data_IF_999468062365
#
_entry.id   IF_999468062365
#
_cell.length_a   1.000
_cell.length_b   1.000
_cell.length_c   1.000
_cell.angle_alpha   90.00
_cell.angle_beta   90.00
_cell.angle_gamma   90.00
#
_symmetry.space_group_name_H-M   'P 1'
#
loop_
_entity.id
_entity.type
_entity.pdbx_description
1 polymer ?
#
# COMPACT_ATOMS: atom_id res chain seq x y z
N UNK A 1 27.15 11.12 -12.81
CA UNK A 1 27.33 10.81 -10.86
C UNK A 1 26.44 9.45 -10.95
N UNK A 2 25.95 8.66 -11.50
CA UNK A 2 25.40 7.59 -11.28
C UNK A 2 25.86 5.82 -11.74
N UNK A 3 27.34 5.91 -11.62
CA UNK A 3 28.81 5.22 -11.89
C UNK A 3 28.84 4.48 -10.55
N UNK A 4 28.44 5.80 -9.84
CA UNK A 4 29.59 5.28 -8.06
C UNK A 4 28.44 4.83 -7.14
N UNK A 5 27.47 4.85 -6.86
CA UNK A 5 26.29 3.89 -5.93
C UNK A 5 26.47 2.98 -6.23
N UNK A 6 26.06 2.63 -7.77
CA UNK A 6 26.00 0.80 -8.07
C UNK A 6 27.66 -0.30 -7.12
N UNK A 7 28.54 0.59 -7.42
CA UNK A 7 30.17 0.09 -7.05
C UNK A 7 29.72 0.20 -5.10
N UNK A 8 29.42 1.11 -4.38
CA UNK A 8 29.01 0.81 -3.37
C UNK A 8 27.55 0.34 -2.41
N UNK A 9 26.91 -0.41 -3.10
CA UNK A 9 26.13 -1.37 -2.99
C UNK A 9 26.60 -2.66 -2.89
N UNK A 10 27.36 -3.22 -4.02
CA UNK A 10 27.94 -4.57 -4.08
C UNK A 10 28.66 -4.75 -3.33
N UNK A 11 29.37 -4.06 -2.32
CA UNK A 11 30.62 -3.80 -1.94
C UNK A 11 30.22 -4.32 -0.36
N UNK A 12 28.88 -3.76 0.17
CA UNK A 12 28.10 -3.98 1.62
C UNK A 12 27.69 -5.29 1.67
N UNK A 13 27.42 -6.28 0.56
CA UNK A 13 27.46 -7.83 0.70
C UNK A 13 28.22 -8.78 0.69
N UNK A 14 29.40 -8.02 1.19
CA UNK A 14 30.70 -9.26 0.73
C UNK A 14 31.11 -9.44 2.42
N UNK A 15 30.85 -9.40 3.61
CA UNK A 15 31.35 -8.79 4.78
C UNK A 15 30.89 -9.91 6.37
N UNK A 16 29.69 -10.74 5.65
CA UNK A 16 28.95 -11.29 6.76
C UNK A 16 29.16 -13.12 6.69
N UNK A 17 29.54 -13.19 5.73
CA UNK A 17 30.05 -14.96 5.47
C UNK A 17 30.60 -15.73 7.02
N UNK A 18 29.77 -16.31 7.65
CA UNK A 18 29.82 -16.88 8.91
C UNK A 18 29.39 -18.13 8.46
N UNK A 19 29.93 -19.30 8.30
CA UNK A 19 29.80 -20.66 7.51
C UNK A 19 28.33 -20.83 7.88
N UNK A 20 27.58 -20.47 8.42
CA UNK A 20 26.02 -21.16 8.36
C UNK A 20 25.37 -20.20 7.00
N UNK A 21 26.07 -19.38 6.32
CA UNK A 21 25.15 -18.14 5.56
C UNK A 21 25.35 -18.86 4.02
N UNK A 22 25.60 -20.09 3.89
CA UNK A 22 26.18 -20.70 2.69
C UNK A 22 24.43 -21.31 2.23
N UNK A 23 23.97 -21.57 3.25
CA UNK A 23 22.60 -22.70 2.64
C UNK A 23 21.54 -21.08 2.75
N UNK A 24 21.46 -20.16 3.52
CA UNK A 24 20.47 -19.27 3.30
C UNK A 24 20.69 -18.15 2.35
N UNK A 25 22.14 -18.00 2.13
CA UNK A 25 22.18 -17.45 1.10
C UNK A 25 21.90 -17.73 -0.52
N UNK A 26 22.09 -19.20 -0.25
CA UNK A 26 21.87 -20.11 -1.62
C UNK A 26 19.95 -19.62 -1.48
N UNK A 27 19.15 -20.45 -0.92
CA UNK A 27 17.63 -20.05 -0.50
C UNK A 27 17.27 -18.62 -0.84
N UNK A 28 17.57 -17.95 -0.69
CA UNK A 28 17.45 -16.03 -0.89
C UNK A 28 18.15 -16.18 -2.58
N UNK A 29 19.08 -16.37 -3.00
CA UNK A 29 19.20 -16.12 -4.58
C UNK A 29 18.40 -16.97 -5.32
N UNK A 30 18.21 -18.59 -5.09
CA UNK A 30 17.33 -18.96 -5.90
C UNK A 30 15.83 -18.42 -5.70
N UNK A 31 15.52 -17.62 -4.83
CA UNK A 31 13.98 -17.26 -4.74
C UNK A 31 14.02 -16.33 -5.61
N UNK A 32 15.19 -14.90 -5.64
CA UNK A 32 15.34 -13.73 -6.12
C UNK A 32 15.54 -14.05 -7.67
N UNK A 33 16.40 -15.42 -7.98
CA UNK A 33 16.40 -15.62 -9.43
C UNK A 33 15.00 -16.44 -10.08
N UNK A 34 14.63 -16.91 -9.38
CA UNK A 34 12.40 -17.33 -9.57
C UNK A 34 11.87 -15.89 -9.94
N UNK A 35 12.18 -15.05 -8.83
CA UNK A 35 10.94 -13.88 -9.28
C UNK A 35 11.66 -12.65 -10.62
N UNK A 36 13.34 -12.86 -10.68
CA UNK A 36 13.78 -12.13 -12.06
C UNK A 36 13.21 -12.92 -13.23
N UNK A 37 13.00 -14.18 -13.23
CA UNK A 37 11.87 -14.68 -14.10
C UNK A 37 10.43 -14.35 -14.38
N UNK A 38 9.76 -14.25 -13.40
CA UNK A 38 8.38 -13.98 -13.25
C UNK A 38 7.81 -12.98 -14.77
N UNK A 39 7.24 -13.85 -14.97
CA UNK A 39 6.38 -12.62 -16.36
C UNK A 39 6.09 -11.02 -15.86
N UNK A 40 5.97 -10.00 -16.05
CA UNK A 40 5.52 -8.50 -15.69
C UNK A 40 4.28 -8.48 -16.68
N UNK A 41 3.94 -9.75 -17.39
CA UNK A 41 2.19 -9.36 -18.25
C UNK A 41 1.99 -10.59 -18.64
N UNK A 42 1.02 -11.18 -18.57
CA UNK A 42 -0.10 -10.50 -17.94
C UNK A 42 -0.39 -11.04 -16.62
N UNK A 43 -1.06 -10.27 -16.04
CA UNK A 43 -1.12 -9.84 -14.54
C UNK A 43 -1.50 -11.57 -14.06
N UNK A 44 -2.42 -12.52 -14.51
CA UNK A 44 -2.76 -13.57 -14.39
C UNK A 44 -1.39 -14.76 -13.78
N UNK A 45 -0.79 -14.49 -15.01
CA UNK A 45 0.89 -15.63 -15.11
C UNK A 45 1.58 -14.76 -14.16
N UNK A 46 1.55 -13.73 -14.21
CA UNK A 46 2.15 -12.60 -12.99
C UNK A 46 2.24 -12.88 -11.82
N UNK A 47 1.37 -13.30 -11.18
CA UNK A 47 -0.07 -13.83 -9.48
C UNK A 47 0.81 -15.04 -9.61
N UNK A 48 0.71 -16.15 -10.19
CA UNK A 48 0.79 -17.44 -10.54
C UNK A 48 2.12 -18.26 -10.19
N UNK A 49 3.09 -16.89 -11.27
CA UNK A 49 4.86 -18.34 -11.14
C UNK A 49 4.91 -16.80 -10.25
N UNK A 50 5.07 -15.95 -9.77
CA UNK A 50 5.03 -15.00 -8.08
C UNK A 50 5.53 -16.01 -6.79
N UNK A 51 4.09 -16.23 -6.65
CA UNK A 51 3.96 -17.33 -5.29
C UNK A 51 4.86 -18.12 -5.41
N UNK A 52 4.99 -18.97 -6.26
CA UNK A 52 5.81 -20.29 -6.73
C UNK A 52 7.43 -19.82 -6.14
N UNK A 53 8.25 -18.79 -6.32
CA UNK A 53 9.28 -18.52 -5.62
C UNK A 53 9.31 -17.76 -4.10
N UNK A 54 7.77 -18.12 -3.39
CA UNK A 54 8.30 -17.97 -1.98
C UNK A 54 8.51 -20.08 -1.36
N UNK A 55 8.52 -20.72 -2.22
CA UNK A 55 8.92 -22.17 -1.90
C UNK A 55 10.28 -22.38 -1.45
N UNK A 56 11.28 -21.65 -2.33
CA UNK A 56 12.67 -21.33 -1.94
C UNK A 56 13.24 -20.90 -0.31
N UNK A 57 12.07 -19.78 0.03
CA UNK A 57 12.47 -19.33 1.26
C UNK A 57 11.48 -19.47 2.44
N UNK A 58 10.80 -20.50 2.50
CA UNK A 58 9.67 -21.03 3.25
C UNK A 58 10.15 -21.28 4.87
N UNK A 59 11.11 -21.91 4.93
CA UNK A 59 11.95 -22.07 6.14
C UNK A 59 13.04 -21.09 6.44
N UNK A 60 13.13 -19.90 5.88
CA UNK A 60 14.35 -19.02 6.22
C UNK A 60 13.54 -18.18 6.97
N UNK A 61 14.18 -17.60 8.26
CA UNK A 61 13.69 -16.19 9.27
C UNK A 61 14.94 -15.64 8.83
N UNK A 62 14.72 -14.61 8.03
CA UNK A 62 16.02 -13.58 8.16
C UNK A 62 14.80 -12.17 7.89
N UNK A 63 15.00 -10.99 7.68
CA UNK A 63 15.08 -9.80 7.23
C UNK A 63 14.90 -9.95 5.51
N UNK A 64 16.21 -10.19 5.21
CA UNK A 64 16.43 -11.03 3.74
C UNK A 64 15.13 -11.58 3.25
N UNK A 65 14.51 -12.78 3.51
CA UNK A 65 13.37 -13.69 3.28
C UNK A 65 12.27 -12.57 3.41
N UNK A 66 12.33 -12.30 4.48
CA UNK A 66 10.80 -11.29 4.58
C UNK A 66 10.88 -9.90 3.59
N UNK A 67 11.81 -9.55 2.85
CA UNK A 67 12.26 -8.62 2.22
C UNK A 67 11.67 -9.26 0.77
N UNK A 68 12.32 -10.09 0.21
CA UNK A 68 11.77 -11.23 -0.20
C UNK A 68 10.68 -11.81 -0.67
N UNK A 69 9.61 -12.39 0.44
CA UNK A 69 8.38 -12.23 0.97
C UNK A 69 7.20 -11.15 0.53
N UNK A 70 7.89 -10.15 0.82
CA UNK A 70 7.11 -9.02 0.56
C UNK A 70 7.15 -8.50 -0.49
N UNK A 71 8.46 -8.63 -1.75
CA UNK A 71 8.63 -8.55 -2.89
C UNK A 71 7.48 -9.66 -4.43
N UNK A 72 7.59 -11.11 -3.31
CA UNK A 72 6.44 -11.98 -3.72
C UNK A 72 4.97 -11.76 -3.88
N UNK A 73 5.01 -11.41 -2.57
CA UNK A 73 3.00 -10.98 -2.67
C UNK A 73 2.90 -9.65 -2.82
N UNK A 74 3.82 -8.41 -3.19
CA UNK A 74 3.44 -7.24 -4.17
C UNK A 74 3.13 -7.90 -5.44
N UNK A 75 3.65 -8.88 -5.97
CA UNK A 75 4.00 -9.50 -7.58
C UNK A 75 2.74 -10.06 -7.55
N UNK A 76 1.92 -10.81 -6.31
CA UNK A 76 1.11 -11.96 -6.22
C UNK A 76 -0.09 -11.06 -5.95
N UNK A 77 -0.35 -9.70 -5.20
CA UNK A 77 -0.60 -8.76 -5.26
C UNK A 77 -1.29 -8.38 -6.81
N UNK A 78 -0.26 -8.45 -8.04
CA UNK A 78 -0.49 -7.81 -9.21
C UNK A 78 -0.09 -6.65 -9.14
N UNK A 79 0.80 -5.88 -7.94
CA UNK A 79 1.53 -5.34 -8.36
C UNK A 79 3.01 -5.00 -8.93
N UNK A 80 3.24 -4.84 -9.92
CA UNK A 80 4.45 -5.02 -10.64
C UNK A 80 4.86 -3.91 -10.88
N UNK A 81 6.36 -3.72 -11.40
CA UNK A 81 7.13 -2.91 -11.61
C UNK A 81 6.90 -1.82 -11.98
N UNK A 82 5.55 -1.73 -13.11
CA UNK A 82 5.31 -0.85 -14.03
C UNK A 82 4.28 0.05 -13.67
N UNK A 83 3.30 -0.85 -12.50
CA UNK A 83 2.42 0.10 -11.43
C UNK A 83 2.97 0.54 -10.69
N UNK A 84 3.88 0.16 -9.95
CA UNK A 84 4.96 1.27 -8.66
C UNK A 84 5.51 2.34 -9.69
N UNK A 85 6.18 2.23 -10.94
CA UNK A 85 5.93 3.56 -12.28
C UNK A 85 5.28 4.37 -12.43
N UNK A 86 4.03 3.78 -12.19
CA UNK A 86 2.52 4.76 -12.59
C UNK A 86 2.53 4.99 -11.11
N UNK A 87 2.51 4.59 -10.01
CA UNK A 87 1.78 4.80 -8.59
C UNK A 87 2.93 6.38 -8.50
N UNK A 88 4.40 6.14 -8.76
CA UNK A 88 5.34 7.30 -8.00
C UNK A 88 4.98 8.53 -9.43
N UNK A 89 4.67 8.33 -10.57
CA UNK A 89 4.83 9.43 -11.77
C UNK A 89 3.76 9.98 -10.93
N UNK A 90 2.26 9.10 -11.27
CA UNK A 90 1.09 10.26 -10.13
C UNK A 90 1.54 10.85 -9.05
N UNK A 91 2.39 10.71 -8.20
CA UNK A 91 2.63 11.46 -7.27
C UNK A 91 3.33 12.87 -7.74
N UNK A 92 4.31 12.65 -8.91
CA UNK A 92 4.52 13.74 -9.23
C UNK A 92 4.33 14.81 -10.42
N UNK A 93 2.81 14.36 -11.00
CA UNK A 93 2.50 15.00 -12.02
C UNK A 93 1.31 16.16 -11.21
N UNK A 94 0.79 16.17 -10.09
CA UNK A 94 0.18 16.71 -9.35
C UNK A 94 -1.49 16.98 -9.42
N UNK A 95 -1.92 17.60 -8.53
CA UNK A 95 -3.37 17.40 -7.57
C UNK A 95 -4.25 16.16 -7.84
N UNK A 96 -4.28 15.46 -6.43
CA UNK A 96 -4.55 14.24 -6.22
C UNK A 96 -3.47 13.33 -5.87
N UNK A 97 -2.92 13.36 -5.95
CA UNK A 97 -1.19 12.35 -6.08
C UNK A 97 -1.69 11.41 -5.00
N UNK A 98 -1.86 11.41 -3.69
CA UNK A 98 -1.91 10.80 -2.49
C UNK A 98 -3.32 9.34 -2.83
N UNK A 99 -4.22 9.65 -3.15
CA UNK A 99 -5.66 8.82 -3.58
C UNK A 99 -4.94 8.23 -4.66
N UNK A 100 -4.83 9.07 -5.48
CA UNK A 100 -3.98 8.54 -7.34
C UNK A 100 -2.45 7.33 -6.83
N UNK A 101 -2.45 7.62 -6.23
CA UNK A 101 -1.35 6.49 -5.62
C UNK A 101 -1.49 5.34 -4.50
N UNK A 102 -2.42 5.63 -3.73
CA UNK A 102 -3.12 4.71 -2.97
C UNK A 102 -3.52 3.77 -4.28
N UNK A 103 -4.33 4.30 -5.06
CA UNK A 103 -5.35 3.14 -5.77
C UNK A 103 -4.73 2.50 -7.41
N UNK A 104 -2.85 3.09 -7.30
CA UNK A 104 -2.34 2.00 -8.15
C UNK A 104 -1.15 1.03 -6.83
N UNK A 105 -1.79 1.16 -5.82
CA UNK A 105 -1.13 0.02 -4.72
C UNK A 105 -1.99 -0.76 -4.63
N UNK A 106 -3.22 -0.88 -4.99
CA UNK A 106 -3.93 -1.63 -4.14
C UNK A 106 -3.88 -3.57 -5.16
N UNK A 107 -4.08 -4.30 -3.96
CA UNK A 107 -3.91 -5.30 -4.18
C UNK A 107 -5.03 -6.83 -5.48
N UNK A 108 -4.87 -5.97 -6.42
CA UNK A 108 -5.90 -6.27 -7.45
C UNK A 108 -5.75 -8.05 -7.92
N UNK A 109 -4.76 -8.75 -7.55
CA UNK A 109 -4.37 -9.85 -7.96
C UNK A 109 -5.51 -11.47 -8.04
N UNK A 110 -6.37 -11.30 -7.81
CA UNK A 110 -7.56 -12.06 -7.17
C UNK A 110 -8.99 -11.28 -7.76
N UNK A 111 -9.32 -11.61 -9.24
CA UNK A 111 -10.62 -11.24 -9.82
C UNK A 111 -11.33 -12.26 -8.48
N UNK A 112 -12.53 -11.06 -8.57
CA UNK A 112 -13.58 -11.82 -7.61
C UNK A 112 -14.19 -13.41 -7.65
N UNK A 113 -13.79 -14.07 -9.08
CA UNK A 113 -14.18 -14.80 -9.81
C UNK A 113 -13.29 -16.43 -9.48
N UNK A 114 -11.93 -15.89 -9.29
CA UNK A 114 -10.98 -16.86 -8.50
C UNK A 114 -10.39 -16.60 -6.92
N UNK A 115 -11.60 -16.29 -6.27
CA UNK A 115 -11.49 -16.56 -4.75
C UNK A 115 -11.47 -17.63 -4.74
N UNK A 116 -12.03 -18.70 -5.60
CA UNK A 116 -12.08 -20.38 -5.48
C UNK A 116 -10.12 -20.87 -5.69
N UNK A 117 -9.18 -20.13 -6.29
CA UNK A 117 -8.35 -20.41 -7.27
C UNK A 117 -6.93 -19.55 -6.74
N UNK A 118 -6.63 -19.24 -5.81
CA UNK A 118 -5.04 -18.46 -5.18
C UNK A 118 -4.81 -20.40 -4.71
N UNK A 119 -3.76 -20.25 -5.46
CA UNK A 119 -3.40 -21.68 -4.76
C UNK A 119 -2.94 -21.91 -3.53
N UNK A 120 -3.08 -21.19 -2.23
CA UNK A 120 -3.29 -20.99 -1.05
C UNK A 120 -4.70 -20.61 -0.53
N UNK A 121 -5.22 -20.25 -1.10
CA UNK A 121 -6.68 -20.24 -0.49
C UNK A 121 -7.09 -18.51 0.59
N UNK A 122 -6.36 -17.69 -0.30
CA UNK A 122 -6.39 -16.68 1.11
C UNK A 122 -6.42 -15.17 0.03
N UNK A 123 -7.39 -14.29 0.40
CA UNK A 123 -8.13 -13.47 -0.11
C UNK A 123 -6.84 -12.16 -0.46
N UNK A 124 -7.32 -11.29 -1.51
CA UNK A 124 -6.75 -10.43 -1.53
C UNK A 124 -6.46 -9.08 -0.43
N UNK A 125 -7.33 -9.27 0.75
CA UNK A 125 -7.26 -8.49 1.74
C UNK A 125 -6.25 -9.40 2.89
N UNK A 126 -6.10 -10.44 2.70
CA UNK A 126 -4.76 -11.42 3.68
C UNK A 126 -4.03 -11.34 2.93
N UNK A 127 -3.92 -11.39 1.30
CA UNK A 127 -2.24 -11.35 0.87
C UNK A 127 -1.49 -10.25 0.82
N UNK A 128 -2.18 -8.93 0.94
CA UNK A 128 -1.76 -7.44 1.37
C UNK A 128 -1.53 -7.43 2.86
N UNK A 129 -2.03 -7.92 4.00
CA UNK A 129 -2.15 -8.05 5.15
C UNK A 129 -0.57 -8.99 5.73
N UNK A 130 -0.42 -9.93 4.46
CA UNK A 130 0.76 -11.01 4.44
C UNK A 130 1.65 -9.98 3.96
N UNK A 131 1.22 -9.33 3.06
CA UNK A 131 2.99 -8.26 2.36
C UNK A 131 3.12 -7.58 3.24
N UNK A 132 2.29 -6.51 4.10
CA UNK A 132 2.54 -5.37 4.99
C UNK A 132 3.44 -5.82 6.16
N UNK A 133 3.15 -7.46 6.50
CA UNK A 133 3.80 -8.12 7.85
C UNK A 133 4.98 -8.61 6.95
N UNK A 134 5.81 -9.15 6.12
CA UNK A 134 6.64 -9.05 5.43
C UNK A 134 7.24 -8.27 5.34
N UNK A 135 6.75 -7.21 4.90
CA UNK A 135 7.36 -5.42 4.60
C UNK A 135 8.17 -5.03 5.93
N UNK A 136 7.21 -5.07 6.77
CA UNK A 136 7.63 -4.82 7.98
C UNK A 136 8.91 -5.42 8.90
N UNK A 137 8.58 -6.69 9.07
CA UNK A 137 9.77 -7.48 9.66
C UNK A 137 11.29 -7.51 8.94
N UNK A 138 11.15 -6.73 7.44
CA UNK A 138 12.25 -6.91 6.26
C UNK A 138 13.16 -5.94 7.55
N UNK A 139 12.78 -4.81 7.70
CA UNK A 139 13.42 -3.51 8.65
C UNK A 139 14.17 -2.91 7.07
N UNK A 140 13.51 -2.61 6.67
CA UNK A 140 13.71 -1.74 5.39
C UNK A 140 12.69 -0.65 5.07
N UNK A 141 12.67 0.63 5.79
CA UNK A 141 11.73 1.26 5.72
C UNK A 141 11.03 1.65 4.48
N UNK A 142 11.54 1.58 3.41
CA UNK A 142 10.83 1.59 2.58
C UNK A 142 9.80 0.62 1.57
N UNK A 143 10.15 -0.51 2.20
CA UNK A 143 9.36 -1.48 1.86
C UNK A 143 8.18 -1.64 3.26
N UNK A 144 8.12 -1.32 4.28
CA UNK A 144 7.43 -1.07 5.04
C UNK A 144 6.43 0.66 4.92
N UNK A 145 6.89 1.43 4.09
CA UNK A 145 5.96 2.24 3.65
C UNK A 145 5.08 1.73 2.47
N UNK A 146 5.60 0.98 1.57
CA UNK A 146 4.90 0.55 0.27
C UNK A 146 4.38 -0.70 0.93
N UNK A 147 4.08 -1.49 1.58
CA UNK A 147 3.21 -2.78 2.27
C UNK A 147 2.25 -1.79 3.21
N UNK A 148 2.68 -0.88 4.06
CA UNK A 148 1.45 -0.60 4.86
C UNK A 148 0.16 0.79 3.84
N UNK A 149 1.01 1.50 2.92
CA UNK A 149 0.32 2.14 1.72
C UNK A 149 -0.58 0.96 1.04
N UNK A 150 -0.05 -0.13 0.65
CA UNK A 150 -0.87 -1.10 -0.21
C UNK A 150 -1.72 -1.34 0.74
N UNK A 151 -1.75 -2.09 2.18
CA UNK A 151 -2.94 -2.72 2.79
C UNK A 151 -4.23 -1.40 3.30
N UNK A 152 -3.27 0.35 3.44
CA UNK A 152 -4.45 1.13 3.51
C UNK A 152 -4.96 1.11 1.86
N UNK A 153 -4.05 1.56 1.00
CA UNK A 153 -5.22 1.28 -0.64
C UNK A 153 -5.81 0.06 -0.53
N UNK A 154 -5.77 -1.18 0.11
CA UNK A 154 -6.26 -2.72 -0.81
C UNK A 154 -7.64 -2.25 0.11
N UNK A 155 -8.03 -1.76 2.28
CA UNK A 155 -8.99 -1.86 2.81
C UNK A 155 -9.28 -0.41 2.26
N UNK A 156 -8.91 0.96 1.57
CA UNK A 156 -9.64 1.72 0.89
C UNK A 156 -10.87 1.21 -0.34
N UNK A 157 -10.37 0.87 -1.18
CA UNK A 157 -10.97 -0.06 -2.18
C UNK A 157 -11.52 -0.95 -1.83
N UNK A 158 -11.66 -1.78 -1.04
CA UNK A 158 -12.57 -2.49 -0.72
C UNK A 158 -13.54 -2.44 0.03
N UNK A 159 -13.34 -1.27 0.71
CA UNK A 159 -14.41 -0.65 1.16
C UNK A 159 -15.45 -0.07 -0.12
N UNK A 160 -15.41 0.54 -0.92
CA UNK A 160 -16.18 0.98 -2.12
C UNK A 160 -16.65 -0.02 -3.30
N UNK A 161 -15.90 -1.15 -2.56
CA UNK A 161 -16.38 -2.26 -3.41
C UNK A 161 -17.91 -2.67 -3.94
N UNK A 162 -18.96 -2.08 -3.29
CA UNK A 162 -19.98 -1.92 -3.35
C UNK A 162 -20.92 -1.16 -3.98
N UNK A 163 -20.58 0.27 -3.88
CA UNK A 163 -20.57 1.29 -5.32
C UNK A 163 -20.14 1.39 -6.93
N UNK A 164 -18.57 0.81 -6.72
CA UNK A 164 -18.34 0.91 -8.11
C UNK A 164 -18.39 -0.01 -9.23
N UNK A 165 -19.18 -1.52 -8.43
CA UNK A 165 -19.12 -2.56 -9.29
C UNK A 165 -18.11 -3.56 -9.24
N UNK A 166 -18.13 -4.77 -9.17
CA UNK A 166 -17.31 -6.08 -9.85
C UNK A 166 -16.03 -4.92 -11.41
N UNK A 167 -16.59 -4.36 -12.22
CA UNK A 167 -15.50 -4.12 -12.81
C UNK A 167 -14.44 -2.85 -13.13
N UNK A 168 -14.60 -2.03 -11.84
CA UNK A 168 -13.44 -1.12 -11.46
C UNK A 168 -12.06 -1.61 -11.28
N UNK A 169 -12.14 -3.28 -10.70
CA UNK A 169 -11.35 -4.28 -10.16
C UNK A 169 -10.37 -4.74 -11.41
N UNK A 170 -10.93 -4.49 -12.69
CA UNK A 170 -10.42 -5.55 -13.76
C UNK A 170 -9.80 -4.70 -14.60
N UNK A 171 -9.94 -3.71 -14.87
CA UNK A 171 -8.81 -2.59 -15.40
C UNK A 171 -7.51 -2.26 -14.83
N UNK A 172 -6.38 -2.43 -15.68
CA UNK A 172 -4.95 -1.38 -14.97
C UNK A 172 -5.47 0.18 -15.12
N UNK A 173 -5.92 0.62 -15.88
CA UNK A 173 -6.15 2.01 -15.91
C UNK A 173 -6.87 2.61 -14.74
N UNK A 174 -5.92 3.36 -13.86
CA UNK A 174 -6.49 4.29 -12.88
C UNK A 174 -7.98 5.14 -13.00
N UNK A 175 -8.92 4.91 -12.57
CA UNK A 175 -9.90 6.24 -12.85
C UNK A 175 -10.24 6.70 -11.48
N UNK A 176 -9.38 7.98 -11.43
CA UNK A 176 -9.75 8.92 -10.46
C UNK A 176 -11.04 9.32 -9.61
N UNK A 177 -11.92 9.00 -11.23
CA UNK A 177 -13.25 9.86 -10.62
C UNK A 177 -14.16 8.62 -10.00
N UNK A 178 -14.02 7.72 -9.81
CA UNK A 178 -14.64 6.17 -9.57
C UNK A 178 -14.03 5.95 -7.88
N UNK A 179 -12.95 6.56 -7.80
CA UNK A 179 -12.24 6.51 -6.60
C UNK A 179 -12.54 7.63 -5.45
N UNK A 180 -12.93 8.96 -6.37
CA UNK A 180 -13.30 10.00 -5.47
C UNK A 180 -14.53 9.62 -4.96
N UNK A 181 -15.67 8.65 -6.12
CA UNK A 181 -17.12 8.61 -6.03
C UNK A 181 -17.18 7.91 -4.77
N UNK A 182 -16.40 6.63 -4.55
CA UNK A 182 -16.08 5.74 -3.11
C UNK A 182 -16.08 6.89 -1.85
N UNK A 183 -14.60 7.65 -2.18
CA UNK A 183 -14.00 8.55 -0.93
C UNK A 183 -15.53 8.94 -0.36
N UNK A 184 -15.79 9.71 -1.51
CA UNK A 184 -17.59 10.70 -1.25
C UNK A 184 -18.38 9.72 -0.59
N UNK A 185 -18.60 8.78 -0.93
CA UNK A 185 -19.76 7.71 -0.65
C UNK A 185 -19.72 7.38 1.35
N UNK A 186 -17.99 6.92 1.26
CA UNK A 186 -18.08 6.91 2.87
C UNK A 186 -18.08 8.14 3.85
N UNK A 187 -17.25 9.43 3.37
CA UNK A 187 -17.30 10.12 3.93
C UNK A 187 -19.02 10.81 4.37
N UNK A 188 -20.10 10.26 3.43
CA UNK A 188 -21.34 11.07 3.58
C UNK A 188 -21.85 9.90 4.25
N UNK A 189 -21.39 8.77 4.53
CA UNK A 189 -22.12 7.46 5.18
C UNK A 189 -23.17 7.20 4.36
N UNK A 190 -23.17 7.17 2.85
CA UNK A 190 -24.40 6.39 1.94
C UNK A 190 -23.93 4.94 1.85
N UNK A 191 -22.36 4.55 2.10
CA UNK A 191 -21.87 3.59 1.91
C UNK A 191 -21.17 2.67 3.40
N UNK A 192 -21.46 1.87 3.67
CA UNK A 192 -20.51 1.20 4.75
C UNK A 192 -18.73 1.06 4.69
N UNK A 193 -18.12 1.24 4.89
CA UNK A 193 -16.66 1.48 4.70
C UNK A 193 -15.92 0.83 6.49
N UNK A 194 -14.93 -0.34 5.76
CA UNK A 194 -13.85 -0.46 6.68
C UNK A 194 -12.67 0.35 6.96
N UNK A 195 -13.34 1.27 7.65
CA UNK A 195 -12.58 2.38 8.81
C UNK A 195 -11.65 1.85 9.53
N UNK A 196 -11.74 0.70 10.36
CA UNK A 196 -11.17 0.23 11.18
C UNK A 196 -9.68 -0.40 10.38
N UNK A 197 -9.80 -0.99 9.77
CA UNK A 197 -8.51 -1.55 8.24
C UNK A 197 -8.07 -0.40 7.79
N UNK A 198 -8.42 0.43 7.78
CA UNK A 198 -7.92 1.82 7.19
C UNK A 198 -6.90 2.70 8.27
N UNK A 199 -7.92 2.89 9.62
CA UNK A 199 -7.02 2.78 10.23
C UNK A 199 -5.81 2.63 11.26
N UNK A 200 -6.20 1.14 11.11
CA UNK A 200 -5.01 0.12 11.48
C UNK A 200 -3.44 0.33 10.41
N UNK A 201 -3.79 0.55 9.31
CA UNK A 201 -2.96 0.67 8.26
C UNK A 201 -2.30 2.08 8.39
N UNK A 202 -3.03 3.38 8.50
CA UNK A 202 -2.32 4.43 8.91
C UNK A 202 -1.79 4.84 10.51
N UNK A 203 -2.32 3.82 11.38
CA UNK A 203 -1.17 3.77 12.73
C UNK A 203 0.06 3.24 12.47
N UNK A 204 0.05 2.07 11.77
CA UNK A 204 1.35 1.61 10.95
C UNK A 204 2.42 1.94 10.39
N UNK A 205 1.35 2.86 9.23
CA UNK A 205 2.28 3.71 8.28
C UNK A 205 3.11 4.94 9.34
N UNK A 206 2.17 5.66 10.01
CA UNK A 206 2.95 6.74 10.91
C UNK A 206 3.78 6.08 12.11
N UNK A 207 3.98 5.12 12.47
CA UNK A 207 4.73 4.53 13.50
C UNK A 207 5.83 3.93 12.93
N UNK A 208 6.28 3.29 11.40
CA UNK A 208 6.87 3.24 10.21
C UNK A 208 7.50 4.45 9.86
N UNK A 209 7.06 5.62 9.14
CA UNK A 209 6.88 6.08 8.31
C UNK A 209 7.99 8.19 9.15
N UNK A 210 6.60 8.09 9.74
CA UNK A 210 6.87 9.60 10.20
C UNK A 210 7.59 9.77 11.20
N UNK A 211 7.98 8.66 12.36
CA UNK A 211 8.66 8.89 13.46
C UNK A 211 9.89 9.92 12.99
N UNK A 212 10.50 10.59 11.84
CA UNK A 212 11.58 10.91 11.39
C UNK A 212 11.03 12.40 10.24
N UNK A 213 10.09 12.60 10.16
CA UNK A 213 9.37 13.34 8.92
C UNK A 213 8.16 14.02 9.73
N UNK A 214 8.27 14.87 10.42
CA UNK A 214 7.03 15.67 10.97
C UNK A 214 6.84 17.00 10.11
N UNK A 215 7.53 17.22 8.74
CA UNK A 215 7.82 18.08 8.03
C UNK A 215 7.26 17.57 6.86
N UNK A 216 6.96 16.50 6.55
CA UNK A 216 6.59 15.73 5.39
C UNK A 216 5.04 15.78 5.38
N UNK A 217 4.57 16.49 4.02
CA UNK A 217 3.05 16.69 4.28
C UNK A 217 2.38 15.32 4.25
N UNK A 218 2.77 14.64 3.73
CA UNK A 218 2.41 13.21 3.97
C UNK A 218 2.08 12.69 5.39
N UNK A 219 3.24 12.77 5.81
CA UNK A 219 3.27 12.30 7.78
C UNK A 219 2.34 13.64 8.41
N UNK A 220 2.04 14.84 7.78
CA UNK A 220 0.97 16.09 8.78
C UNK A 220 -0.31 15.54 8.26
N UNK A 221 -0.47 15.15 7.16
CA UNK A 221 -2.20 14.20 7.26
C UNK A 221 -2.24 13.68 8.44
N UNK A 222 -1.05 12.21 8.03
CA UNK A 222 -1.33 10.89 8.75
C UNK A 222 -1.28 11.39 10.19
N UNK A 223 -0.71 12.12 10.80
CA UNK A 223 -0.57 12.78 12.07
C UNK A 223 -1.67 13.14 12.22
N UNK A 224 -2.51 14.12 11.20
CA UNK A 224 -3.84 15.12 12.29
C UNK A 224 -4.86 13.73 12.25
N UNK A 225 -5.12 12.64 11.02
CA UNK A 225 -5.67 11.78 11.11
C UNK A 225 -5.73 10.76 12.37
N UNK A 226 -4.62 10.90 12.88
CA UNK A 226 -3.93 10.36 14.42
C UNK A 226 -4.74 10.98 15.43
N UNK A 227 -4.74 12.65 15.35
CA UNK A 227 -5.15 13.68 16.45
C UNK A 227 -6.47 13.50 16.24
N UNK A 228 -7.20 13.45 15.29
CA UNK A 228 -8.57 13.16 15.80
C UNK A 228 -9.31 11.91 16.13
N UNK A 229 -8.70 10.63 15.85
CA UNK A 229 -9.90 9.77 16.78
C UNK A 229 -8.67 8.94 17.82
N UNK A 230 -9.48 8.49 19.11
CA UNK A 230 -8.35 7.44 20.10
C UNK A 230 -8.27 5.92 19.41
N UNK A 231 -9.24 5.57 18.32
CA UNK A 231 -9.50 4.21 17.95
C UNK A 231 -9.15 4.21 16.54
N UNK A 232 -8.64 2.73 15.70
CA UNK A 232 -8.54 2.92 14.45
C UNK A 232 -9.37 3.05 13.72
N UNK A 233 -11.22 2.71 13.90
CA UNK A 233 -11.96 2.98 13.46
C UNK A 233 -12.40 4.63 13.29
N UNK A 234 -12.16 5.27 13.99
CA UNK A 234 -12.33 6.88 14.20
C UNK A 234 -10.86 7.23 13.04
N UNK A 235 -10.01 6.60 13.64
CA UNK A 235 -8.87 7.26 12.57
C UNK A 235 -8.82 7.04 10.87
N UNK A 236 -9.55 5.78 10.76
CA UNK A 236 -9.65 5.97 9.64
C UNK A 236 -10.79 6.49 8.82
N UNK A 237 -12.00 6.94 9.82
CA UNK A 237 -12.99 7.82 9.08
C UNK A 237 -12.52 9.22 9.10
N UNK A 238 -11.93 10.01 9.63
CA UNK A 238 -11.12 10.96 9.95
C UNK A 238 -10.14 11.06 8.61
N UNK A 239 -9.21 9.93 8.01
CA UNK A 239 -8.54 9.91 7.00
C UNK A 239 -9.90 9.68 5.67
N UNK A 240 -10.57 9.10 5.65
CA UNK A 240 -11.83 9.07 4.73
C UNK A 240 -11.54 10.64 4.23
N UNK A 241 -12.07 11.19 5.37
CA UNK A 241 -12.63 12.80 5.37
C UNK A 241 -11.44 13.08 4.72
N UNK A 242 -10.30 13.41 5.22
CA UNK A 242 -9.37 14.49 4.89
C UNK A 242 -8.81 13.99 3.47
N UNK A 243 -9.02 12.72 2.82
CA UNK A 243 -8.56 12.11 1.32
C UNK A 243 -9.86 12.73 0.24
N UNK A 244 -10.90 12.84 0.81
CA UNK A 244 -12.13 13.08 0.43
C UNK A 244 -11.86 14.82 0.24
N UNK A 245 -11.40 15.65 0.98
CA UNK A 245 -11.33 16.95 1.06
C UNK A 245 -10.08 17.62 0.76
N UNK A 246 -9.55 16.89 0.24
CA UNK A 246 -7.97 16.98 -0.12
C UNK A 246 -8.30 17.47 -2.03
N UNK A 247 -9.19 16.79 -2.49
CA UNK A 247 -9.60 17.84 -3.58
C UNK A 247 -10.05 19.03 -3.57
N UNK A 248 -9.49 19.83 -4.69
CA UNK A 248 -9.95 21.23 -4.51
C UNK A 248 -11.39 21.10 -4.99
N UNK A 249 -12.22 19.89 -5.63
CA UNK A 249 -13.77 20.39 -6.31
C UNK A 249 -14.58 19.85 -4.90
N UNK A 250 -13.96 19.49 -3.92
CA UNK A 250 -14.56 19.15 -2.42
C UNK A 250 -14.71 19.97 -1.39
N UNK A 251 -13.73 20.74 -1.29
CA UNK A 251 -13.39 21.53 0.20
C UNK A 251 -14.26 22.61 0.03
N UNK A 252 -15.56 22.92 -0.67
CA UNK A 252 -16.07 23.90 -0.64
C UNK A 252 -17.67 22.95 -0.22
N UNK A 253 -18.11 21.86 -0.08
CA UNK A 253 -18.45 20.95 0.51
C UNK A 253 -18.82 21.15 2.21
N UNK A 254 -19.77 20.99 2.29
CA UNK A 254 -20.41 21.04 3.94
C UNK A 254 -19.52 20.23 4.87
N UNK A 255 -19.46 19.10 4.25
CA UNK A 255 -18.44 18.10 4.70
C UNK A 255 -17.42 18.13 4.91
N UNK A 256 -16.70 19.72 4.33
CA UNK A 256 -15.53 19.44 4.29
C UNK A 256 -15.58 21.16 4.79
N UNK A 257 -16.54 21.79 5.21
CA UNK A 257 -16.07 23.02 5.21
C UNK A 257 -15.77 23.22 7.18
N UNK A 258 -14.91 24.38 7.40
CA UNK A 258 -13.95 24.47 8.33
C UNK A 258 -14.51 25.51 8.87
N UNK A 259 -15.64 26.23 8.69
CA UNK A 259 -16.09 27.34 9.15
C UNK A 259 -16.98 27.05 10.55
N UNK A 260 -18.06 25.49 9.98
CA UNK A 260 -18.31 24.77 10.94
C UNK A 260 -18.06 24.73 12.59
N UNK A 261 -18.74 25.12 13.37
CA UNK A 261 -17.93 24.81 15.03
C UNK A 261 -17.74 23.04 14.81
N UNK A 262 -18.44 22.32 14.19
CA UNK A 262 -18.39 20.66 14.38
C UNK A 262 -17.44 19.90 13.07
N UNK A 263 -16.58 21.14 12.51
CA UNK A 263 -15.44 20.56 11.90
C UNK A 263 -14.42 21.07 11.86
N UNK A 264 -14.43 21.94 13.14
CA UNK A 264 -12.93 23.10 13.54
C UNK A 264 -12.00 21.87 13.89
N UNK A 265 -12.47 20.60 14.44
CA UNK A 265 -11.57 19.90 14.90
C UNK A 265 -11.26 18.64 13.51
N UNK A 266 -11.96 19.08 12.54
CA UNK A 266 -11.64 18.17 11.11
C UNK A 266 -10.37 18.31 10.74
N UNK A 267 -9.31 17.20 10.80
CA UNK A 267 -7.79 17.33 10.38
C UNK A 267 -7.76 18.25 9.17
N UNK A 268 -8.68 18.03 8.14
CA UNK A 268 -8.87 18.71 6.54
C UNK A 268 -8.92 19.98 6.96
N UNK A 269 -9.35 20.45 7.96
CA UNK A 269 -9.41 22.01 8.37
C UNK A 269 -8.44 22.61 9.19
N UNK A 270 -7.36 21.46 9.79
CA UNK A 270 -5.92 22.16 10.56
C UNK A 270 -4.63 22.65 9.60
N UNK A 271 -5.00 22.58 7.90
CA UNK A 271 -3.88 22.31 7.20
C UNK A 271 -4.30 23.75 6.43
N UNK A 272 -5.26 24.55 6.34
CA UNK A 272 -6.02 25.68 5.66
C UNK A 272 -5.61 27.07 6.21
N UNK A 273 -5.03 27.19 7.88
CA UNK A 273 -4.86 27.99 8.41
C UNK A 273 -3.30 27.85 8.48
#
# INVERSE_FOLDING_TARGET
MQVWILAVLSSLLLLITSCAGNEEQKKLGEAQACLDKVPQSPVTTTVSEAIKCKSYISDVDSPQADALRCSIYFLAGGITTNKLVQAVKAINDGQNSEAAFISLLVFNGITHSDVSASASGSTATNNVLLAANHCNASGVKGLQYLGNFAQAGTALVNSYKSAAGDSFWRDPVYNESEMQAGLAACATGTQTCDAESVGTAIIALSDSYCLDKEDDEQCQQIEAALASGATAKEIGNAYYDQLYCSDDAHKSETVCNCDQPANQNDPACLNDN
#
